data_IF_169253551382
#
_entry.id   IF_169253551382
#
_cell.length_a   1.000
_cell.length_b   1.000
_cell.length_c   1.000
_cell.angle_alpha   90.00
_cell.angle_beta   90.00
_cell.angle_gamma   90.00
#
_symmetry.space_group_name_H-M   'P 1'
#
loop_
_entity.id
_entity.type
_entity.pdbx_description
1 polymer ?
#
# COMPACT_ATOMS: atom_id res chain seq x y z
N UNK A 1 -5.37 15.21 -8.10
CA UNK A 1 -5.95 13.87 -7.67
C UNK A 1 -5.16 13.38 -6.51
N UNK A 2 -5.53 12.74 -5.71
CA UNK A 2 -4.81 12.23 -4.59
C UNK A 2 -5.89 12.06 -3.53
N UNK A 3 -5.51 10.79 -2.92
CA UNK A 3 -6.56 10.19 -1.93
C UNK A 3 -6.68 11.27 -0.53
N UNK A 4 -7.61 10.93 0.56
CA UNK A 4 -7.53 11.70 1.32
C UNK A 4 -8.12 10.51 2.58
N UNK A 5 -6.55 10.70 3.01
CA UNK A 5 -6.65 9.76 4.71
C UNK A 5 -6.23 10.12 5.74
N UNK A 6 -7.10 10.71 6.93
CA UNK A 6 -7.36 11.31 7.45
C UNK A 6 -7.13 10.19 8.74
N UNK A 7 -7.78 9.00 8.43
CA UNK A 7 -7.31 8.08 9.44
C UNK A 7 -7.15 6.55 8.89
N UNK A 8 -6.55 5.71 9.58
CA UNK A 8 -6.43 4.74 9.37
C UNK A 8 -7.16 3.62 8.77
N UNK A 9 -8.66 4.12 8.51
CA UNK A 9 -9.49 2.86 8.41
C UNK A 9 -9.94 3.71 7.12
N UNK A 10 -10.34 2.97 6.00
CA UNK A 10 -10.79 3.76 4.75
C UNK A 10 -12.27 3.95 4.90
N UNK A 11 -13.43 3.06 5.75
CA UNK A 11 -14.87 3.46 6.08
C UNK A 11 -14.87 4.90 6.79
N UNK A 12 -13.65 5.09 7.87
CA UNK A 12 -13.86 6.14 8.15
C UNK A 12 -13.11 7.04 7.69
N UNK A 13 -12.28 7.08 6.86
CA UNK A 13 -12.00 7.93 5.84
C UNK A 13 -13.47 8.55 4.96
N UNK A 14 -13.59 7.36 4.42
CA UNK A 14 -14.87 7.88 3.23
C UNK A 14 -16.07 9.06 4.56
N UNK A 15 -15.98 8.44 5.40
CA UNK A 15 -17.42 8.69 6.73
C UNK A 15 -17.22 10.38 7.06
N UNK A 16 -15.77 10.53 7.37
CA UNK A 16 -15.56 12.15 7.29
C UNK A 16 -15.31 13.25 6.56
N UNK A 17 -15.43 12.43 5.27
CA UNK A 17 -15.83 13.59 3.71
C UNK A 17 -17.07 14.45 3.55
N UNK A 18 -16.81 15.84 3.35
CA UNK A 18 -17.98 16.39 3.10
C UNK A 18 -18.36 15.71 1.35
N UNK A 19 -19.87 15.97 1.08
CA UNK A 19 -20.29 15.33 -0.45
C UNK A 19 -19.57 15.61 -1.53
N UNK A 20 -18.79 16.95 -1.56
CA UNK A 20 -17.40 17.45 -2.61
C UNK A 20 -16.60 16.68 -3.14
N UNK A 21 -15.71 16.48 -1.71
CA UNK A 21 -14.56 15.75 -1.62
C UNK A 21 -14.75 14.11 -1.79
N UNK A 22 -15.99 13.76 -1.01
CA UNK A 22 -16.08 12.24 -1.40
C UNK A 22 -16.55 12.14 -2.36
N UNK A 23 -17.44 12.45 -3.37
CA UNK A 23 -17.88 12.37 -4.84
C UNK A 23 -16.80 12.59 -5.61
N UNK A 24 -15.41 13.95 -5.22
CA UNK A 24 -14.18 13.96 -5.99
C UNK A 24 -13.36 12.85 -6.09
N UNK A 25 -13.21 11.99 -4.92
CA UNK A 25 -12.54 10.73 -3.87
C UNK A 25 -12.53 9.21 -4.96
N UNK A 26 -13.92 9.38 -5.32
CA UNK A 26 -14.56 8.24 -6.16
C UNK A 26 -13.83 8.20 -7.96
N UNK A 27 -13.74 9.35 -8.86
CA UNK A 27 -12.97 9.91 -10.08
C UNK A 27 -11.46 9.91 -9.71
N UNK A 28 -11.10 10.12 -8.65
CA UNK A 28 -9.76 10.58 -8.23
C UNK A 28 -8.79 9.00 -7.67
N UNK A 29 -9.64 7.87 -7.01
CA UNK A 29 -9.14 6.78 -6.98
C UNK A 29 -9.07 6.04 -8.82
N UNK A 30 -10.47 5.98 -9.45
CA UNK A 30 -9.93 5.22 -10.46
C UNK A 30 -8.89 6.12 -11.26
N UNK A 31 -8.49 7.17 -11.11
CA UNK A 31 -7.38 7.83 -11.87
C UNK A 31 -6.29 7.45 -11.39
N UNK A 32 -5.89 7.17 -10.25
CA UNK A 32 -4.52 7.11 -9.46
C UNK A 32 -4.32 4.89 -9.69
N UNK A 33 -6.01 4.33 -9.98
CA UNK A 33 -5.45 2.61 -10.05
C UNK A 33 -5.35 2.69 -11.78
N UNK A 34 -5.91 3.95 -12.43
CA UNK A 34 -5.06 4.02 -14.25
C UNK A 34 -3.75 4.20 -14.10
N UNK A 35 -3.00 5.00 -13.62
CA UNK A 35 -1.69 5.38 -13.23
C UNK A 35 -0.74 4.44 -12.84
N UNK A 36 -1.22 3.42 -11.75
CA UNK A 36 -0.49 2.47 -11.94
C UNK A 36 -0.25 1.66 -12.66
N UNK A 37 -1.35 1.01 -13.01
CA UNK A 37 -1.82 0.10 -13.78
C UNK A 37 -1.82 0.22 -15.66
N UNK A 38 -2.32 1.16 -15.90
CA UNK A 38 -2.67 1.32 -17.21
C UNK A 38 -1.15 1.51 -17.86
N UNK A 39 -0.37 1.39 -18.98
CA UNK A 39 0.34 1.30 -19.64
C UNK A 39 0.62 2.94 -20.23
N UNK A 40 -0.15 3.70 -20.99
CA UNK A 40 0.41 4.47 -21.18
C UNK A 40 -0.50 5.50 -20.74
N UNK A 41 -1.18 5.77 -19.13
CA UNK A 41 -1.85 6.55 -18.44
C UNK A 41 -1.05 7.45 -17.76
N UNK A 42 -1.15 8.85 -17.83
CA UNK A 42 -0.13 10.24 -17.37
C UNK A 42 -0.31 10.00 -15.40
N UNK A 43 0.75 10.97 -14.91
CA UNK A 43 0.95 11.00 -13.93
C UNK A 43 0.99 9.34 -12.72
N UNK A 44 1.89 8.97 -13.40
CA UNK A 44 2.57 7.72 -12.78
C UNK A 44 3.96 7.89 -11.86
N UNK A 45 4.63 9.44 -11.85
CA UNK A 45 5.43 10.18 -11.30
C UNK A 45 4.89 10.97 -10.11
N UNK A 46 3.79 11.04 -9.97
CA UNK A 46 2.88 11.76 -8.74
C UNK A 46 2.91 11.04 -7.50
N UNK A 47 3.35 12.18 -6.36
CA UNK A 47 3.99 11.54 -5.21
C UNK A 47 2.38 10.49 -4.56
N UNK A 48 1.44 11.00 -4.70
CA UNK A 48 0.03 10.22 -4.16
C UNK A 48 -0.11 8.91 -5.16
N UNK A 49 0.18 9.16 -6.40
CA UNK A 49 0.14 7.73 -6.97
C UNK A 49 1.12 6.76 -6.50
N UNK A 50 2.09 7.35 -6.30
CA UNK A 50 3.55 6.27 -6.15
C UNK A 50 3.13 5.50 -4.67
N UNK A 51 3.11 5.95 -3.91
CA UNK A 51 2.55 5.40 -2.20
C UNK A 51 1.90 4.52 -2.06
N UNK A 52 0.48 4.28 -3.21
CA UNK A 52 0.06 2.91 -3.71
C UNK A 52 0.79 1.77 -4.69
N UNK A 53 1.65 2.18 -4.93
CA UNK A 53 2.23 0.80 -6.07
C UNK A 53 2.79 -0.06 -5.36
N UNK A 54 2.24 -1.31 -5.72
CA UNK A 54 2.44 -2.63 -5.21
C UNK A 54 1.25 -2.77 -4.19
N UNK A 55 0.40 -1.72 -4.50
CA UNK A 55 -1.15 -1.85 -3.25
C UNK A 55 -2.58 -1.59 -4.20
N UNK A 56 -2.69 -2.13 -5.38
CA UNK A 56 -3.98 -1.94 -6.25
C UNK A 56 -5.36 -2.34 -5.43
N UNK A 57 -5.03 -4.15 -4.73
CA UNK A 57 -6.21 -4.27 -4.08
C UNK A 57 -6.86 -3.50 -2.76
N UNK A 58 -6.10 -2.76 -1.95
CA UNK A 58 -6.09 -1.86 -1.05
C UNK A 58 -6.31 -0.75 -1.40
N UNK A 59 -6.31 0.13 -2.49
CA UNK A 59 -6.66 0.93 -3.47
C UNK A 59 -7.48 0.92 -3.63
N UNK A 60 -8.38 -0.10 -4.16
CA UNK A 60 -9.76 -0.23 -4.67
C UNK A 60 -10.18 -1.13 -4.10
N UNK A 61 -10.03 -0.96 -2.56
CA UNK A 61 -11.02 -1.03 -1.23
C UNK A 61 -11.15 0.17 -0.45
N UNK A 62 -10.57 1.27 -0.34
CA UNK A 62 -10.54 2.40 -0.14
C UNK A 62 -11.17 3.20 -1.22
N UNK A 63 -11.49 2.73 -2.35
CA UNK A 63 -11.96 3.40 -3.41
C UNK A 63 -13.67 2.92 -3.52
N UNK A 64 -13.93 1.64 -2.84
CA UNK A 64 -15.10 0.94 -2.82
C UNK A 64 -15.54 1.37 -1.70
N UNK A 65 -14.99 2.02 -0.26
CA UNK A 65 -15.29 1.96 0.77
C UNK A 65 -16.16 3.52 0.61
N UNK A 66 -15.17 4.45 -0.37
CA UNK A 66 -15.91 5.83 -0.67
C UNK A 66 -17.03 6.22 -1.46
N UNK A 67 -17.39 4.53 -2.23
CA UNK A 67 -18.77 4.60 -3.50
C UNK A 67 -19.75 4.18 -2.77
N UNK A 68 -19.09 3.50 -1.30
CA UNK A 68 -20.39 2.80 -0.45
C UNK A 68 -20.94 3.81 0.33
N UNK A 69 -19.87 4.54 0.83
CA UNK A 69 -20.39 6.31 1.73
C UNK A 69 -21.29 6.91 1.16
N UNK A 70 -20.54 7.08 -0.26
CA UNK A 70 -21.63 8.06 -1.32
C UNK A 70 -23.41 7.11 -1.20
N UNK A 71 -22.69 5.68 -1.67
CA UNK A 71 -24.59 5.25 -2.18
C UNK A 71 -25.61 5.26 -0.51
N UNK A 72 -24.53 5.32 0.35
CA UNK A 72 -25.04 5.09 1.87
C UNK A 72 -26.11 6.81 2.05
N UNK A 73 -25.69 7.82 1.90
CA UNK A 73 -26.02 9.17 1.78
C UNK A 73 -27.31 9.69 0.38
N UNK A 74 -27.61 8.06 0.15
CA UNK A 74 -28.27 8.49 -1.27
C UNK A 74 -28.24 8.55 -2.45
N UNK A 75 -26.97 8.67 -3.09
CA UNK A 75 -26.46 9.09 -4.34
C UNK A 75 -26.36 8.22 -4.97
N UNK A 76 -26.63 8.13 -6.72
CA UNK A 76 -25.93 7.15 -7.17
C UNK A 76 -24.76 6.98 -7.66
N UNK A 77 -24.30 5.74 -8.08
CA UNK A 77 -22.61 5.33 -8.20
C UNK A 77 -22.29 4.81 -9.56
N UNK A 78 -21.66 4.98 -10.39
CA UNK A 78 -21.46 5.05 -11.43
C UNK A 78 -19.92 4.28 -11.49
N UNK A 79 -19.22 4.05 -10.68
CA UNK A 79 -17.73 4.35 -10.55
C UNK A 79 -17.52 2.64 -9.86
N UNK A 80 -17.94 2.50 -9.12
CA UNK A 80 -17.55 1.06 -8.29
C UNK A 80 -17.07 0.11 -9.39
N UNK A 81 -18.44 -0.01 -10.58
CA UNK A 81 -17.69 -1.06 -11.32
C UNK A 81 -16.68 -1.09 -11.84
N UNK A 82 -16.31 0.22 -12.21
CA UNK A 82 -14.60 0.76 -12.80
C UNK A 82 -13.56 0.62 -11.86
N UNK A 83 -13.98 0.44 -10.74
CA UNK A 83 -12.95 0.11 -9.58
C UNK A 83 -12.78 -1.21 -9.43
N UNK A 84 -13.50 -1.93 -9.23
CA UNK A 84 -13.38 -3.62 -8.81
C UNK A 84 -12.80 -4.05 -9.94
N UNK A 85 -13.24 -3.62 -11.33
CA UNK A 85 -12.34 -4.33 -12.50
C UNK A 85 -11.13 -4.29 -12.34
N UNK A 86 -10.18 -3.95 -11.50
CA UNK A 86 -8.96 -3.76 -10.97
C UNK A 86 -8.72 -5.32 -10.14
N UNK A 87 -10.06 -5.73 -9.26
CA UNK A 87 -9.78 -6.50 -8.89
C UNK A 87 -10.86 -8.10 -9.13
N UNK A 88 -10.60 -8.53 -10.07
CA UNK A 88 -11.80 -9.43 -10.94
C UNK A 88 -13.42 -8.86 -10.48
N UNK A 89 -13.74 -7.79 -10.38
CA UNK A 89 -14.93 -7.58 -10.28
C UNK A 89 -15.70 -7.24 -8.72
N UNK A 90 -14.66 -7.81 -8.16
CA UNK A 90 -14.67 -7.95 -6.51
C UNK A 90 -14.27 -7.08 -5.60
N UNK A 91 -14.88 -6.08 -5.33
CA UNK A 91 -14.13 -5.41 -3.79
C UNK A 91 -12.97 -6.21 -2.97
N UNK A 92 -11.98 -5.80 -2.89
CA UNK A 92 -10.87 -6.41 -1.19
C UNK A 92 -11.92 -6.22 0.03
N UNK A 93 -12.06 -7.15 0.85
CA UNK A 93 -12.56 -6.56 2.40
C UNK A 93 -11.11 -6.17 3.17
N UNK A 94 -11.35 -4.91 3.57
CA UNK A 94 -10.19 -4.64 4.72
C UNK A 94 -9.45 -5.56 5.56
N UNK A 95 -10.36 -5.90 6.15
CA UNK A 95 -9.63 -6.97 7.52
C UNK A 95 -8.82 -8.18 6.98
N UNK A 96 -9.66 -8.42 5.72
CA UNK A 96 -8.95 -9.83 4.52
C UNK A 96 -7.65 -9.25 4.68
N UNK A 97 -7.36 -8.08 4.09
CA UNK A 97 -5.96 -7.43 3.60
C UNK A 97 -5.34 -7.16 4.70
N UNK A 98 -5.64 -6.70 5.84
CA UNK A 98 -5.55 -6.85 7.25
C UNK A 98 -4.60 -7.95 7.50
N UNK A 99 -5.79 -8.87 7.96
CA UNK A 99 -5.03 -10.34 8.15
C UNK A 99 -4.22 -11.08 7.23
N UNK A 100 -3.98 -10.36 6.20
CA UNK A 100 -2.93 -11.25 4.80
C UNK A 100 -1.96 -10.70 5.15
N UNK A 101 -1.62 -9.15 5.77
CA UNK A 101 -0.79 -7.92 5.72
C UNK A 101 0.00 -7.58 4.60
N UNK A 102 -1.41 -6.94 3.46
CA UNK A 102 -1.48 -6.64 2.08
C UNK A 102 -1.63 -5.39 2.38
N UNK A 103 -1.84 -4.47 3.65
CA UNK A 103 -2.44 -3.32 3.44
C UNK A 103 -0.42 -2.26 3.11
N UNK A 104 -0.88 -1.26 2.89
CA UNK A 104 0.36 -0.71 2.87
C UNK A 104 1.27 -0.37 3.92
N UNK A 105 2.26 -0.15 4.37
CA UNK A 105 3.02 0.15 5.70
C UNK A 105 3.45 1.26 5.94
N UNK A 106 2.78 2.37 5.41
CA UNK A 106 2.66 3.58 5.81
C UNK A 106 1.14 3.46 6.67
N UNK A 107 0.28 2.86 6.16
CA UNK A 107 -0.84 3.15 6.79
C UNK A 107 -1.29 2.90 8.58
N UNK A 108 -1.57 3.70 9.01
CA UNK A 108 -1.34 4.18 10.88
C UNK A 108 -0.41 4.83 11.23
N UNK A 109 0.45 5.22 10.28
CA UNK A 109 1.40 6.54 10.49
C UNK A 109 1.12 7.82 10.47
N UNK A 110 1.24 8.58 12.11
CA UNK A 110 0.18 9.47 12.30
C UNK A 110 0.47 10.82 11.84
N UNK A 111 1.24 10.94 11.11
CA UNK A 111 2.45 11.88 10.44
C UNK A 111 1.76 12.13 8.78
N UNK A 112 1.40 10.98 8.47
CA UNK A 112 0.48 10.95 7.42
C UNK A 112 -0.88 11.22 7.44
N UNK A 113 -1.38 10.84 8.69
CA UNK A 113 -2.70 11.05 9.25
C UNK A 113 -2.87 12.49 9.26
N UNK A 114 -2.08 13.16 9.96
CA UNK A 114 -2.30 14.29 10.22
C UNK A 114 -2.55 15.14 9.73
N UNK A 115 -0.95 15.06 8.39
CA UNK A 115 -0.91 15.83 7.32
C UNK A 115 -1.95 15.73 6.82
N UNK A 116 -2.97 14.99 6.23
CA UNK A 116 -4.29 15.02 5.34
C UNK A 116 -5.44 15.68 6.43
N UNK A 117 -5.52 14.98 7.17
CA UNK A 117 -6.52 15.62 8.47
C UNK A 117 -6.32 17.29 8.21
N UNK A 118 -5.28 18.36 8.32
CA UNK A 118 -4.54 19.06 8.26
C UNK A 118 -5.14 19.95 7.18
N UNK A 119 -4.86 19.41 5.73
CA UNK A 119 -5.07 20.15 4.38
C UNK A 119 -6.55 19.45 4.54
N UNK A 120 -7.51 19.11 4.92
CA UNK A 120 -8.97 18.87 4.84
C UNK A 120 -9.47 20.21 5.01
N UNK A 121 -8.94 20.30 6.71
CA UNK A 121 -9.29 21.70 7.70
C UNK A 121 -8.71 22.85 6.95
N UNK A 122 -7.35 22.60 5.94
CA UNK A 122 -7.54 24.69 5.32
C UNK A 122 -8.52 24.19 4.20
N UNK A 123 -8.93 23.28 3.67
CA UNK A 123 -9.69 23.23 2.56
C UNK A 123 -11.43 23.88 3.00
N UNK A 124 -11.90 23.22 3.75
CA UNK A 124 -12.67 23.16 4.68
C UNK A 124 -12.92 23.75 6.25
N UNK A 125 -12.93 24.53 6.86
CA UNK A 125 -12.50 24.94 7.84
C UNK A 125 -13.72 24.84 8.86
N UNK A 126 -15.11 25.04 8.15
CA UNK A 126 -16.20 24.57 9.09
C UNK A 126 -16.86 23.44 9.18
N UNK A 127 -16.67 22.89 8.31
CA UNK A 127 -16.53 21.40 8.12
C UNK A 127 -15.91 20.20 8.96
N UNK A 128 -14.27 20.76 8.68
CA UNK A 128 -13.26 20.01 9.60
C UNK A 128 -12.93 20.21 10.77
N UNK A 129 -13.00 20.98 11.29
CA UNK A 129 -12.50 21.93 12.55
C UNK A 129 -12.71 20.62 13.93
N UNK A 130 -14.23 21.47 13.27
CA UNK A 130 -15.02 20.37 14.77
C UNK A 130 -14.98 18.79 14.96
N UNK A 131 -14.24 17.84 13.64
CA UNK A 131 -13.91 16.62 13.32
C UNK A 131 -12.52 16.46 13.76
N UNK A 132 -11.63 17.54 13.90
CA UNK A 132 -9.84 17.72 13.93
C UNK A 132 -9.72 18.31 14.86
N UNK A 133 -9.98 18.80 15.99
CA UNK A 133 -10.09 20.33 16.95
C UNK A 133 -8.51 20.28 16.99
N UNK A 134 -7.58 19.57 17.45
CA UNK A 134 -6.21 19.59 17.53
C UNK A 134 -5.23 19.72 16.19
N UNK A 135 -5.81 19.58 14.91
CA UNK A 135 -5.12 19.33 14.09
C UNK A 135 -4.91 20.92 13.43
N UNK A 136 -2.97 21.29 12.99
CA UNK A 136 -2.95 22.54 12.88
C UNK A 136 -3.75 22.63 11.51
N UNK A 137 -3.72 24.10 10.87
CA UNK A 137 -4.09 23.81 9.51
C UNK A 137 -2.62 24.00 8.62
N UNK A 138 -3.11 23.79 7.60
CA UNK A 138 -1.89 23.78 6.22
C UNK A 138 -0.44 23.03 6.37
N UNK A 139 -0.53 21.98 7.34
CA UNK A 139 1.03 21.14 6.99
C UNK A 139 1.30 20.64 5.46
N UNK A 140 2.31 20.75 5.14
CA UNK A 140 2.72 20.03 3.88
C UNK A 140 2.17 18.48 4.01
N UNK A 141 1.54 18.01 2.98
CA UNK A 141 1.23 16.50 3.13
C UNK A 141 2.69 15.83 3.32
N UNK A 142 2.22 14.57 3.65
CA UNK A 142 3.28 13.73 4.06
C UNK A 142 3.13 12.40 2.80
N UNK A 143 4.03 12.33 2.25
CA UNK A 143 3.67 11.32 0.80
C UNK A 143 4.66 10.69 1.57
N UNK A 144 4.74 9.12 1.49
CA UNK A 144 5.69 8.16 1.98
C UNK A 144 6.44 7.72 0.77
N UNK A 145 7.60 7.25 0.91
CA UNK A 145 8.28 6.91 0.08
C UNK A 145 7.71 5.18 -0.30
N UNK A 146 7.77 5.44 -1.82
CA UNK A 146 7.51 4.06 -1.88
C UNK A 146 8.22 2.89 -1.79
N UNK A 147 7.00 1.94 -1.36
CA UNK A 147 7.58 0.33 -0.82
C UNK A 147 8.06 -0.40 -2.10
N UNK A 148 7.64 0.04 -3.37
CA UNK A 148 8.10 -0.20 -4.46
C UNK A 148 8.39 1.01 -5.98
N UNK A 149 9.58 1.36 -5.73
CA UNK A 149 10.37 2.56 -6.29
C UNK A 149 9.68 2.06 -7.75
N UNK A 150 9.84 1.07 -8.46
CA UNK A 150 8.93 1.17 -9.49
C UNK A 150 8.14 -0.05 -9.64
N UNK A 151 6.78 0.31 -10.67
CA UNK A 151 5.61 -0.77 -10.75
C UNK A 151 4.92 -0.16 -11.54
N UNK A 152 5.18 -1.77 -12.25
CA UNK A 152 4.54 -2.89 -11.94
C UNK A 152 6.00 -3.62 -11.96
N UNK A 153 5.91 -4.84 -10.87
CA UNK A 153 7.36 -5.82 -11.02
C UNK A 153 6.95 -6.96 -12.00
N UNK A 154 7.44 -7.20 -13.46
CA UNK A 154 6.76 -8.35 -14.08
C UNK A 154 7.69 -9.47 -14.22
N UNK A 155 7.55 -10.00 -13.17
CA UNK A 155 8.97 -11.20 -12.90
C UNK A 155 8.80 -12.48 -13.69
N UNK A 156 7.26 -12.46 -14.46
CA UNK A 156 7.49 -13.63 -15.64
C UNK A 156 6.84 -15.27 -14.32
N UNK A 157 7.40 -15.10 -13.65
CA UNK A 157 6.48 -16.25 -12.98
C UNK A 157 6.86 -16.56 -11.06
N UNK A 158 6.64 -17.30 -10.52
CA UNK A 158 6.82 -17.23 -8.78
C UNK A 158 7.48 -18.34 -7.82
N UNK A 159 8.47 -18.32 -9.37
CA UNK A 159 10.06 -18.73 -8.78
C UNK A 159 10.83 -18.15 -8.55
N UNK A 160 11.97 -17.80 -7.81
CA UNK A 160 13.01 -17.50 -7.23
C UNK A 160 13.55 -16.94 -8.83
N UNK A 161 13.75 -15.58 -8.79
CA UNK A 161 14.81 -15.03 -9.49
C UNK A 161 16.35 -15.68 -9.71
N UNK A 162 17.03 -15.63 -10.66
CA UNK A 162 18.36 -15.27 -10.45
C UNK A 162 18.75 -13.79 -10.24
N UNK A 163 19.40 -13.66 -9.62
CA UNK A 163 20.27 -11.98 -9.03
C UNK A 163 20.57 -11.07 -10.22
N UNK A 164 21.05 -11.93 -10.71
CA UNK A 164 20.95 -10.49 -12.15
C UNK A 164 19.87 -10.33 -12.21
N UNK A 165 19.20 -11.02 -13.11
CA UNK A 165 17.49 -10.76 -13.59
C UNK A 165 16.34 -10.16 -12.24
N UNK A 166 16.92 -10.20 -11.38
CA UNK A 166 16.24 -9.19 -10.05
C UNK A 166 16.73 -7.54 -10.43
N UNK A 167 18.29 -7.69 -10.20
CA UNK A 167 18.96 -6.96 -10.51
C UNK A 167 18.36 -6.03 -11.52
N UNK A 168 18.16 -6.08 -12.70
CA UNK A 168 17.97 -5.19 -14.07
C UNK A 168 16.15 -5.15 -13.81
N UNK A 169 15.76 -6.20 -13.26
CA UNK A 169 14.31 -5.80 -12.77
C UNK A 169 14.02 -4.39 -11.65
N UNK A 170 14.75 -4.38 -11.41
CA UNK A 170 14.84 -3.28 -9.91
C UNK A 170 15.60 -1.88 -10.48
N UNK A 171 16.23 -2.12 -11.22
CA UNK A 171 16.92 -0.92 -11.84
C UNK A 171 18.39 -0.74 -10.91
N UNK A 172 19.00 -2.00 -10.41
CA UNK A 172 19.92 -1.96 -9.47
C UNK A 172 21.62 -2.62 -9.84
N UNK A 173 22.04 -2.26 -11.15
CA UNK A 173 23.03 -3.29 -11.41
C UNK A 173 24.35 -2.89 -10.87
N UNK A 174 24.60 -4.02 -10.75
CA UNK A 174 26.31 -3.48 -9.54
C UNK A 174 26.69 -4.63 -9.25
N UNK A 175 25.73 -5.33 -8.72
CA UNK A 175 26.35 -6.53 -7.47
C UNK A 175 26.73 -6.39 -6.33
N UNK A 176 26.21 -5.03 -6.06
CA UNK A 176 26.60 -4.58 -4.83
C UNK A 176 25.89 -5.38 -3.51
N UNK A 177 24.97 -5.80 -3.76
CA UNK A 177 24.35 -7.17 -3.04
C UNK A 177 24.16 -8.22 -3.09
N UNK A 178 25.03 -8.86 -4.00
CA UNK A 178 25.34 -10.10 -4.37
C UNK A 178 25.69 -10.97 -3.21
N UNK A 179 26.53 -10.83 -3.04
CA UNK A 179 27.11 -11.70 -1.80
C UNK A 179 25.95 -11.78 -0.02
N UNK A 180 24.76 -10.74 0.03
CA UNK A 180 23.74 -10.64 0.77
C UNK A 180 22.84 -11.55 0.66
N UNK A 181 22.60 -11.65 -1.09
CA UNK A 181 21.50 -12.32 -1.24
C UNK A 181 22.20 -13.59 -1.44
N UNK A 182 22.81 -14.37 -1.52
CA UNK A 182 23.53 -15.42 -1.94
C UNK A 182 23.64 -15.95 -0.40
N UNK A 183 23.64 -15.04 0.53
CA UNK A 183 23.66 -15.74 2.10
C UNK A 183 22.04 -16.32 2.42
N UNK A 184 21.57 -15.00 1.64
CA UNK A 184 20.18 -15.25 2.52
C UNK A 184 19.77 -16.63 1.85
N UNK A 185 19.61 -16.89 0.48
CA UNK A 185 19.09 -18.19 -0.69
C UNK A 185 19.73 -19.11 0.42
N UNK A 186 21.23 -19.23 1.10
CA UNK A 186 21.70 -20.07 1.57
C UNK A 186 20.85 -20.71 2.95
N UNK A 187 19.93 -19.72 3.18
CA UNK A 187 19.15 -19.62 4.56
C UNK A 187 19.97 -19.39 5.61
N UNK A 188 21.25 -18.18 5.59
CA UNK A 188 21.63 -17.60 6.58
C UNK A 188 20.92 -16.13 6.39
N UNK A 189 20.90 -15.66 8.09
CA UNK A 189 20.23 -14.94 8.25
C UNK A 189 21.60 -13.39 8.10
N UNK A 190 21.23 -12.23 7.84
CA UNK A 190 22.03 -11.19 7.51
C UNK A 190 21.68 -9.61 8.01
N UNK A 191 22.59 -8.95 8.69
CA UNK A 191 22.68 -7.69 9.21
C UNK A 191 22.95 -6.79 7.65
N UNK A 192 22.30 -5.93 7.38
CA UNK A 192 22.83 -4.84 6.12
C UNK A 192 23.21 -3.36 7.01
N UNK A 193 23.97 -2.72 6.53
CA UNK A 193 23.56 -1.14 6.74
C UNK A 193 23.41 -0.68 5.95
N UNK A 194 22.41 0.03 5.52
CA UNK A 194 21.67 0.41 4.44
C UNK A 194 22.70 2.49 3.69
N UNK A 195 22.87 2.34 2.57
CA UNK A 195 23.97 3.33 2.31
C UNK A 195 22.85 4.57 2.09
N UNK A 196 21.52 4.35 2.14
CA UNK A 196 20.51 5.84 2.76
C UNK A 196 19.45 5.51 3.07
N UNK A 197 19.17 6.23 4.11
CA UNK A 197 17.82 5.88 4.59
C UNK A 197 16.95 5.18 3.82
N UNK A 198 16.36 4.22 4.36
CA UNK A 198 15.26 3.85 3.75
C UNK A 198 14.97 3.11 1.88
N UNK A 199 16.47 3.05 2.03
CA UNK A 199 16.58 1.93 1.00
C UNK A 199 16.15 0.94 0.85
N UNK A 200 15.26 0.65 0.00
CA UNK A 200 14.11 -0.69 0.16
C UNK A 200 14.64 -2.08 -0.81
N UNK A 201 15.63 -1.71 -1.80
CA UNK A 201 16.32 -2.74 -3.13
C UNK A 201 16.66 -3.48 -2.44
N UNK A 202 17.51 -3.87 -1.28
CA UNK A 202 18.54 -4.69 -1.19
C UNK A 202 17.35 -5.89 -0.56
N UNK A 203 16.13 -5.91 -0.12
CA UNK A 203 15.23 -5.94 0.66
C UNK A 203 14.52 -6.79 -0.44
N UNK A 204 13.97 -5.76 -1.47
CA UNK A 204 13.18 -6.22 -2.50
C UNK A 204 13.69 -7.29 -3.25
N UNK A 205 15.13 -7.26 -3.42
CA UNK A 205 16.19 -8.55 -4.29
C UNK A 205 16.36 -9.63 -3.54
N UNK A 206 16.43 -9.48 -1.93
CA UNK A 206 16.36 -10.56 -1.18
C UNK A 206 15.59 -11.37 -1.48
N UNK A 207 14.01 -10.79 -1.55
CA UNK A 207 12.54 -10.95 -1.92
C UNK A 207 12.26 -12.03 -3.19
N UNK A 208 12.68 -11.22 -3.90
CA UNK A 208 12.51 -11.68 -5.55
C UNK A 208 13.47 -12.75 -5.76
N UNK A 209 14.71 -13.47 -4.89
CA UNK A 209 15.37 -14.32 -5.10
C UNK A 209 15.35 -15.32 -3.76
N UNK A 210 14.47 -14.98 -3.21
CA UNK A 210 14.11 -16.13 -1.79
C UNK A 210 12.75 -16.97 -2.36
N UNK A 211 12.75 -18.02 -2.48
CA UNK A 211 11.12 -18.74 -2.49
C UNK A 211 10.41 -18.87 -1.61
N UNK A 212 9.05 -18.45 -1.86
CA UNK A 212 8.47 -18.14 -1.21
C UNK A 212 7.94 -16.57 -0.25
N UNK A 213 7.06 -16.12 0.00
CA UNK A 213 6.68 -15.17 0.31
C UNK A 213 7.69 -14.28 0.98
N UNK A 214 8.50 -13.16 0.92
CA UNK A 214 8.40 -12.06 2.21
C UNK A 214 8.01 -11.27 2.73
N UNK A 215 8.15 -11.43 4.23
CA UNK A 215 7.34 -10.76 5.24
C UNK A 215 8.25 -9.42 5.66
N UNK A 216 7.74 -8.47 5.36
CA UNK A 216 8.31 -7.20 5.68
C UNK A 216 7.99 -6.54 6.89
N UNK A 217 8.98 -6.40 8.23
CA UNK A 217 8.10 -5.93 9.04
C UNK A 217 9.05 -4.62 9.80
N UNK A 218 8.08 -3.67 9.66
CA UNK A 218 8.04 -1.95 9.90
C UNK A 218 7.97 -1.58 11.52
N UNK A 219 8.67 -0.73 11.71
CA UNK A 219 8.90 0.05 12.60
C UNK A 219 7.65 0.87 13.02
N UNK A 220 6.38 0.75 14.14
CA UNK A 220 5.31 1.73 14.39
C UNK A 220 4.36 0.98 14.84
N UNK A 221 3.24 1.89 15.08
CA UNK A 221 1.51 1.34 15.55
C UNK A 221 1.16 0.48 14.32
N UNK A 222 0.42 -0.78 14.51
CA UNK A 222 -0.18 -1.42 13.60
C UNK A 222 -1.57 -1.01 13.48
N UNK A 223 -2.15 -0.11 11.69
CA UNK A 223 -3.31 0.07 12.16
C UNK A 223 -4.47 -0.51 12.56
N UNK A 224 -5.54 -0.35 13.46
CA UNK A 224 -6.48 -1.58 14.04
C UNK A 224 -6.85 -1.78 12.89
N UNK A 225 -7.54 -3.52 13.70
CA UNK A 225 -7.63 -3.89 12.56
C UNK A 225 -9.45 -3.48 12.53
N UNK A 226 -9.68 -3.34 11.11
CA UNK A 226 -10.80 -3.55 10.41
C UNK A 226 -12.32 -4.23 11.08
N UNK A 227 -13.02 -3.17 12.46
CA UNK A 227 -14.49 -4.44 12.39
C UNK A 227 -14.66 -5.53 11.02
N UNK A 228 -15.02 -6.74 11.69
CA UNK A 228 -16.26 -7.63 10.68
C UNK A 228 -17.21 -6.67 9.89
N UNK A 229 -17.36 -6.37 8.82
CA UNK A 229 -18.54 -5.93 8.20
C UNK A 229 -19.84 -6.65 9.02
N UNK A 230 -20.44 -5.92 9.18
CA UNK A 230 -21.56 -5.59 10.21
C UNK A 230 -23.24 -5.12 8.59
N UNK A 231 -23.85 -6.14 8.14
CA UNK A 231 -24.98 -5.47 7.22
C UNK A 231 -24.90 -6.11 5.97
N UNK A 232 -26.44 -6.11 5.22
CA UNK A 232 -26.75 -6.78 4.20
C UNK A 232 -25.67 -6.04 2.65
N UNK A 233 -25.15 -6.98 1.96
CA UNK A 233 -24.50 -6.58 0.45
C UNK A 233 -25.33 -5.62 0.04
N UNK A 234 -24.88 -4.26 -0.67
CA UNK A 234 -25.58 -3.37 -0.93
C UNK A 234 -26.72 -3.81 -2.32
N UNK A 235 -27.88 -3.40 -1.34
CA UNK A 235 -29.13 -4.11 -2.27
C UNK A 235 -30.29 -2.94 -2.53
N UNK A 236 -29.47 -1.59 -2.01
CA UNK A 236 -30.45 0.11 -1.92
C UNK A 236 -29.87 0.81 -3.64
N UNK A 237 -30.42 0.50 -4.39
CA UNK A 237 -30.68 1.26 -5.92
C UNK A 237 -30.82 2.53 -5.59
N UNK A 238 -29.79 3.78 -4.78
CA UNK A 238 -30.55 4.57 -5.08
C UNK A 238 -30.31 5.33 -5.76
N UNK A 239 -31.52 5.30 -7.18
CA UNK A 239 -31.56 5.81 -8.49
C UNK A 239 -31.22 5.25 -9.92
N UNK A 240 -31.43 5.23 -10.72
CA UNK A 240 -30.83 4.83 -12.41
C UNK A 240 -29.19 5.90 -12.47
N UNK A 241 -28.26 5.18 -12.00
CA UNK A 241 -27.03 6.32 -12.48
C UNK A 241 -26.63 6.37 -14.11
N UNK A 242 -26.45 7.54 -14.35
CA UNK A 242 -26.13 8.07 -15.70
C UNK A 242 -24.96 6.61 -15.96
N UNK A 243 -24.79 6.23 -17.39
CA UNK A 243 -23.61 5.68 -17.89
C UNK A 243 -22.49 6.47 -17.29
N UNK A 244 -21.24 5.90 -16.68
CA UNK A 244 -20.46 6.30 -16.34
C UNK A 244 -19.56 7.25 -17.85
N UNK A 245 -18.90 8.20 -17.15
CA UNK A 245 -18.25 8.82 -18.68
C UNK A 245 -16.60 8.60 -18.78
N UNK A 246 -16.37 7.99 -17.93
CA UNK A 246 -14.85 7.43 -17.74
C UNK A 246 -14.83 6.24 -19.05
N UNK A 247 -13.96 6.90 -19.73
CA UNK A 247 -13.03 5.96 -20.68
C UNK A 247 -12.53 4.75 -20.30
N UNK A 248 -13.49 3.46 -21.00
CA UNK A 248 -13.03 2.02 -20.82
C UNK A 248 -12.00 2.10 -21.36
N UNK A 249 -11.45 0.99 -20.86
CA UNK A 249 -9.82 0.15 -20.34
C UNK A 249 -9.64 -0.63 -22.48
N UNK A 250 -8.78 -0.07 -22.89
CA UNK A 250 -8.40 -0.24 -24.18
C UNK A 250 -8.08 -2.01 -24.09
N UNK A 251 -7.41 -2.71 -25.06
CA UNK A 251 -6.70 -4.42 -25.02
C UNK A 251 -5.71 -3.94 -23.88
N UNK A 252 -4.46 -3.04 -24.18
CA UNK A 252 -3.28 -2.93 -23.35
C UNK A 252 -3.51 -3.02 -21.84
N UNK A 253 -4.65 -1.99 -21.74
CA UNK A 253 -5.14 -1.25 -20.57
C UNK A 253 -5.68 -2.95 -19.61
N UNK A 254 -6.37 -3.44 -20.46
CA UNK A 254 -7.21 -4.85 -20.09
C UNK A 254 -5.90 -5.96 -19.84
N UNK A 255 -5.15 -5.87 -20.49
CA UNK A 255 -3.56 -7.14 -20.56
C UNK A 255 -2.98 -6.65 -19.20
N UNK A 256 -2.14 -5.00 -18.83
CA UNK A 256 -2.00 -4.88 -18.08
C UNK A 256 -2.80 -4.94 -16.27
N UNK A 257 -3.93 -5.07 -16.46
CA UNK A 257 -4.80 -4.95 -15.15
C UNK A 257 -5.26 -6.66 -15.21
N UNK A 258 -4.93 -7.48 -15.92
CA UNK A 258 -5.16 -9.07 -15.62
C UNK A 258 -3.72 -9.19 -14.83
N UNK A 259 -2.58 -8.91 -15.82
CA UNK A 259 -1.16 -9.18 -15.19
C UNK A 259 -1.05 -8.63 -13.89
N UNK A 260 -1.76 -7.48 -13.52
CA UNK A 260 -2.35 -7.07 -12.14
C UNK A 260 -2.77 -7.75 -11.03
N UNK A 261 -3.48 -8.79 -11.51
CA UNK A 261 -4.34 -9.83 -10.38
C UNK A 261 -3.82 -10.66 -10.06
N UNK A 262 -2.09 -10.85 -10.26
CA UNK A 262 -1.15 -11.74 -9.60
C UNK A 262 -0.78 -10.60 -8.35
N UNK A 263 -1.14 -11.46 -6.81
CA UNK A 263 -0.60 -11.14 -6.31
C UNK A 263 0.63 -10.58 -5.58
N UNK A 264 1.35 -9.47 -5.31
CA UNK A 264 2.59 -9.58 -5.02
C UNK A 264 2.93 -10.22 -4.02
N UNK A 265 4.13 -11.21 -3.72
CA UNK A 265 4.77 -12.07 -2.71
C UNK A 265 5.42 -11.12 -1.35
N UNK A 266 5.08 -10.31 -1.49
CA UNK A 266 5.62 -9.15 -0.14
C UNK A 266 4.39 -8.84 0.41
N UNK A 267 4.76 -8.97 1.63
CA UNK A 267 3.72 -8.37 2.77
C UNK A 267 4.29 -7.52 3.95
N UNK A 268 3.59 -6.87 4.33
CA UNK A 268 3.83 -5.36 4.64
C UNK A 268 3.38 -5.32 6.44
N UNK A 269 3.65 -5.75 7.57
CA UNK A 269 3.65 -5.22 8.55
C UNK A 269 4.21 -4.30 9.91
N UNK A 270 3.37 -3.67 10.27
CA UNK A 270 3.40 -2.77 11.41
C UNK A 270 3.99 -3.30 12.84
N UNK A 271 5.00 -3.29 13.12
CA UNK A 271 5.19 -3.82 14.50
C UNK A 271 5.54 -2.69 15.25
N UNK A 272 4.77 -2.35 16.92
CA UNK A 272 4.96 -1.84 17.46
C UNK A 272 6.44 -2.22 18.42
N UNK A 273 7.92 -1.22 18.01
CA UNK A 273 8.73 -1.49 18.84
C UNK A 273 8.84 -1.86 20.34
N UNK A 274 8.02 -1.19 21.15
CA UNK A 274 7.81 -1.18 22.49
C UNK A 274 7.11 -2.25 22.85
N UNK A 275 5.92 -2.97 22.17
CA UNK A 275 5.02 -4.24 21.96
C UNK A 275 6.31 -5.43 22.43
N UNK A 276 6.03 -6.23 23.41
CA UNK A 276 6.33 -7.62 23.85
C UNK A 276 5.53 -8.74 23.26
N UNK A 277 4.54 -8.58 22.22
CA UNK A 277 4.10 -9.87 21.62
C UNK A 277 4.77 -10.37 20.21
N UNK A 278 5.07 -11.60 20.79
CA UNK A 278 5.82 -12.04 19.97
C UNK A 278 5.02 -12.19 17.92
N UNK A 279 6.22 -11.90 17.00
CA UNK A 279 5.51 -11.73 15.59
C UNK A 279 5.66 -13.06 15.25
N UNK A 280 4.18 -13.42 14.89
CA UNK A 280 3.68 -14.64 14.18
C UNK A 280 3.71 -14.51 12.57
N UNK A 281 4.88 -15.72 12.28
CA UNK A 281 4.90 -15.45 10.74
C UNK A 281 4.44 -16.36 10.34
N UNK A 282 3.83 -15.89 9.02
CA UNK A 282 2.75 -16.70 8.06
C UNK A 282 2.96 -17.83 7.42
N UNK A 283 2.71 -18.90 7.16
CA UNK A 283 2.89 -19.89 6.03
C UNK A 283 3.20 -19.60 5.06
N UNK A 284 4.42 -20.24 4.49
CA UNK A 284 4.51 -20.09 3.08
C UNK A 284 5.81 -18.76 3.05
N UNK A 285 5.85 -18.09 4.14
CA UNK A 285 6.74 -16.92 4.24
C UNK A 285 8.35 -17.65 4.06
N UNK A 286 9.08 -17.13 3.29
CA UNK A 286 10.01 -18.00 3.18
C UNK A 286 11.63 -17.16 3.55
N UNK A 287 11.28 -15.59 3.83
CA UNK A 287 12.20 -14.68 3.59
C UNK A 287 11.74 -13.83 4.61
N UNK A 288 12.31 -13.30 6.35
CA UNK A 288 11.62 -11.88 6.89
C UNK A 288 12.52 -10.77 7.11
N UNK A 289 12.23 -9.77 6.35
CA UNK A 289 12.50 -8.54 6.04
C UNK A 289 12.54 -7.39 7.73
N UNK A 290 13.41 -7.33 8.41
CA UNK A 290 12.93 -6.43 9.49
C UNK A 290 13.84 -5.38 9.38
N UNK A 291 13.12 -3.66 9.40
CA UNK A 291 13.46 -2.67 9.56
C UNK A 291 13.98 -1.66 10.63
N UNK A 292 15.18 -1.49 10.07
CA UNK A 292 15.61 -0.59 11.71
C UNK A 292 15.98 -1.48 12.98
N UNK A 293 17.06 -1.14 13.73
CA UNK A 293 17.30 -1.87 14.86
C UNK A 293 16.85 -1.74 16.04
N UNK A 294 15.02 -1.23 16.05
CA UNK A 294 14.41 -1.36 17.38
C UNK A 294 13.45 -2.53 17.77
N UNK A 295 13.16 -2.96 15.98
CA UNK A 295 12.47 -3.97 16.49
C UNK A 295 12.79 -5.91 17.09
N UNK A 296 12.47 -6.62 17.61
CA UNK A 296 12.59 -7.59 17.85
C UNK A 296 12.99 -8.71 16.96
N UNK A 297 13.70 -9.13 16.87
CA UNK A 297 14.63 -10.51 16.06
C UNK A 297 13.16 -11.47 16.37
N UNK A 298 12.42 -11.83 15.07
CA UNK A 298 11.48 -12.45 14.97
C UNK A 298 11.88 -13.87 15.09
N UNK A 299 11.73 -15.04 16.28
CA UNK A 299 11.87 -16.03 16.70
C UNK A 299 11.65 -17.43 15.57
N UNK A 300 12.20 -17.43 14.25
CA UNK A 300 12.34 -18.18 13.42
C UNK A 300 13.11 -19.21 12.69
N UNK A 301 13.00 -19.58 12.00
CA UNK A 301 13.94 -20.70 11.21
C UNK A 301 14.73 -20.70 10.18
N UNK A 302 13.36 -19.35 9.27
CA UNK A 302 13.91 -18.90 8.33
C UNK A 302 14.93 -17.54 8.02
N UNK A 303 15.57 -17.59 7.47
CA UNK A 303 16.29 -16.26 6.53
C UNK A 303 16.06 -15.08 7.50
N UNK A 304 16.46 -14.08 8.02
CA UNK A 304 16.66 -12.94 8.25
C UNK A 304 17.43 -11.59 7.39
N UNK A 305 16.68 -10.92 6.56
CA UNK A 305 17.80 -9.69 6.34
C UNK A 305 17.14 -8.24 7.31
N UNK A 306 17.90 -8.12 8.45
CA UNK A 306 17.59 -7.11 9.17
C UNK A 306 18.64 -5.75 8.17
N UNK A 307 17.94 -4.77 7.76
CA UNK A 307 18.00 -3.22 7.63
C UNK A 307 18.43 -2.31 8.61
N UNK A 308 19.45 -1.66 8.28
CA UNK A 308 19.79 -1.10 9.46
C UNK A 308 20.26 0.65 8.94
N UNK A 309 19.98 1.44 9.92
CA UNK A 309 20.56 3.03 9.21
C UNK A 309 21.72 3.19 8.62
N UNK A 310 22.22 4.21 7.84
CA UNK A 310 23.76 4.01 7.55
C UNK A 310 24.94 4.01 8.48
N UNK A 311 25.82 3.66 8.90
CA UNK A 311 26.83 4.06 9.91
C UNK A 311 26.95 5.33 9.81
N UNK A 312 26.39 5.95 10.81
CA UNK A 312 26.74 7.85 11.05
C UNK A 312 28.07 7.84 11.06
N UNK A 313 28.61 8.84 10.15
CA UNK A 313 30.15 9.69 9.98
C UNK A 313 30.08 10.08 11.33
N UNK A 314 30.90 9.30 12.22
CA UNK A 314 31.16 9.97 13.33
C UNK A 314 31.65 11.15 13.46
N UNK A 315 30.62 12.14 14.17
CA UNK A 315 31.12 13.30 14.24
C UNK A 315 31.87 13.36 15.37
#
# INVERSE_FOLDING_TARGET
MQTFLPHASFAECARVLEDRRLGKQRVETLQILRALVWPRYGWKRHPAVAMWRGFVPALVCYGAAVCREWRERGRADAVLPSLTAFTAGTPPDEAELWDRDMLPPWLGAEDLHRSHRSNLVAKDEEHYRPLFPETPRGLPYVWPRPAFPYWPLRRGGPGPMEIGAAERLLGTAGGAHTAVIEQLVSGRSVRLHLPEPGDVSPGLLAGLCTPGETLWLVPGQPPPRPAPRSGPALSGIAGRPSPSVARPPGPEDEEAMRAEADEPEFRFRRVDPDSSAEVRIPPGTGLVVVEGPDLPEPATGLPVLRLLPPRGTGS
#
